data_IF_131332120266
#
_entry.id   IF_131332120266
#
_cell.length_a   1.000
_cell.length_b   1.000
_cell.length_c   1.000
_cell.angle_alpha   90.00
_cell.angle_beta   90.00
_cell.angle_gamma   90.00
#
_symmetry.space_group_name_H-M   'P 1'
#
loop_
_entity.id
_entity.type
_entity.pdbx_description
1 polymer ?
#
# COMPACT_ATOMS: atom_id res chain seq x y z
N UNK A 1 50.35 -11.79 41.99
CA UNK A 1 49.16 -11.48 41.91
C UNK A 1 49.15 -10.08 41.40
N UNK A 2 48.93 -10.16 39.87
CA UNK A 2 48.67 -8.75 39.20
C UNK A 2 47.70 -7.76 39.32
N UNK A 3 47.51 -6.95 39.87
CA UNK A 3 46.04 -6.21 40.11
C UNK A 3 45.63 -5.59 38.65
N UNK A 4 44.47 -5.99 38.82
CA UNK A 4 43.58 -5.16 37.46
C UNK A 4 43.48 -4.20 37.69
N UNK A 5 43.72 -2.85 36.36
CA UNK A 5 42.92 -1.76 36.67
C UNK A 5 41.68 -1.14 36.20
N UNK A 6 40.91 -1.42 36.62
CA UNK A 6 39.43 -1.17 36.15
C UNK A 6 39.43 0.66 35.60
N UNK A 7 39.66 0.52 34.47
CA UNK A 7 38.99 1.38 33.85
C UNK A 7 37.52 1.91 33.43
N UNK A 8 36.89 2.96 34.61
CA UNK A 8 35.59 3.21 34.16
C UNK A 8 35.48 4.35 33.44
N UNK A 9 34.77 3.83 32.10
CA UNK A 9 34.60 4.61 31.25
C UNK A 9 34.04 6.52 31.67
N UNK A 10 34.28 7.02 30.91
CA UNK A 10 34.34 8.49 30.74
C UNK A 10 32.67 8.91 30.81
N UNK A 11 31.95 9.41 31.81
CA UNK A 11 30.75 10.52 31.71
C UNK A 11 30.16 10.28 31.10
N UNK A 12 28.67 10.11 30.45
CA UNK A 12 27.87 9.94 29.68
C UNK A 12 27.39 12.02 29.96
N UNK A 13 28.03 12.75 28.76
CA UNK A 13 27.12 14.18 28.74
C UNK A 13 25.94 14.03 28.54
N UNK A 14 24.84 14.12 29.39
CA UNK A 14 23.32 14.13 28.49
C UNK A 14 23.66 15.95 28.42
N UNK A 15 23.42 16.15 27.28
CA UNK A 15 23.07 17.31 26.65
C UNK A 15 21.47 17.04 26.43
N UNK A 16 20.75 17.99 27.30
CA UNK A 16 19.59 17.97 26.64
C UNK A 16 19.32 19.39 25.35
N UNK A 17 18.65 19.10 24.93
CA UNK A 17 18.00 19.79 23.86
C UNK A 17 17.14 19.42 23.19
N UNK A 18 15.80 19.78 23.30
CA UNK A 18 13.89 19.79 23.23
C UNK A 18 13.87 19.53 21.46
N UNK A 19 14.19 18.34 21.53
CA UNK A 19 13.65 17.73 19.92
C UNK A 19 13.99 16.51 19.76
N UNK A 20 12.69 15.77 20.22
CA UNK A 20 12.66 14.36 20.55
C UNK A 20 10.89 13.62 20.55
N UNK A 21 10.16 13.99 20.60
CA UNK A 21 8.69 13.67 20.76
C UNK A 21 8.19 13.46 19.78
N UNK A 22 8.94 13.70 18.26
CA UNK A 22 8.62 13.16 16.97
C UNK A 22 9.00 11.67 16.93
N UNK A 23 10.30 11.25 17.10
CA UNK A 23 10.94 10.02 16.82
C UNK A 23 10.67 8.70 18.05
N UNK A 24 9.80 9.03 19.05
CA UNK A 24 9.73 8.06 19.92
C UNK A 24 8.24 7.50 19.47
N UNK A 25 7.46 8.22 18.56
CA UNK A 25 6.72 7.55 18.14
C UNK A 25 6.83 6.32 16.81
N UNK A 26 7.72 7.12 15.84
CA UNK A 26 8.31 6.01 14.92
C UNK A 26 8.95 4.64 15.26
N UNK A 27 9.81 4.51 16.13
CA UNK A 27 9.89 3.46 16.99
C UNK A 27 8.63 2.58 17.55
N UNK A 28 7.54 3.11 17.87
CA UNK A 28 7.01 2.65 18.64
C UNK A 28 6.11 1.76 17.63
N UNK A 29 5.80 2.25 16.57
CA UNK A 29 4.64 1.49 15.42
C UNK A 29 5.16 0.49 14.82
N UNK A 30 6.73 0.59 14.75
CA UNK A 30 7.17 -0.52 14.01
C UNK A 30 7.69 -1.49 15.16
N UNK A 31 7.81 -1.44 16.22
CA UNK A 31 8.12 -2.38 17.85
C UNK A 31 6.83 -3.40 17.65
N UNK A 32 5.69 -2.22 17.47
CA UNK A 32 4.05 -3.19 17.60
C UNK A 32 3.50 -4.07 16.51
N UNK A 33 4.03 -3.65 15.32
CA UNK A 33 3.73 -4.36 14.03
C UNK A 33 4.91 -5.36 13.77
N UNK A 34 6.07 -5.39 14.25
CA UNK A 34 7.25 -6.46 14.18
C UNK A 34 6.56 -7.36 15.40
N UNK A 35 6.29 -7.29 16.21
CA UNK A 35 5.07 -8.36 17.72
C UNK A 35 4.20 -9.10 16.85
N UNK A 36 3.47 -8.26 15.91
CA UNK A 36 2.65 -8.71 15.02
C UNK A 36 2.36 -9.50 13.88
N UNK A 37 3.33 -9.22 13.44
CA UNK A 37 4.24 -10.02 12.16
C UNK A 37 4.75 -11.06 12.90
N UNK A 38 5.66 -10.84 14.11
CA UNK A 38 5.91 -12.23 14.34
C UNK A 38 4.98 -13.43 14.62
N UNK A 39 4.23 -13.05 15.33
CA UNK A 39 2.62 -13.81 15.71
C UNK A 39 2.15 -14.09 14.68
N UNK A 40 2.17 -13.20 13.40
CA UNK A 40 1.34 -14.14 12.30
C UNK A 40 2.71 -15.35 11.46
N UNK A 41 3.93 -15.35 11.80
CA UNK A 41 4.93 -15.93 11.26
C UNK A 41 4.72 -17.57 12.41
N UNK A 42 4.29 -17.13 13.66
CA UNK A 42 4.56 -17.83 14.62
C UNK A 42 3.43 -18.89 14.18
N UNK A 43 1.96 -18.41 13.90
CA UNK A 43 0.75 -19.07 13.23
C UNK A 43 1.21 -19.89 12.06
N UNK A 44 1.67 -19.26 11.06
CA UNK A 44 2.51 -19.76 9.50
C UNK A 44 3.21 -20.87 10.05
N UNK A 45 3.37 -21.09 10.52
CA UNK A 45 4.90 -22.41 11.28
C UNK A 45 5.86 -21.79 10.07
N UNK A 46 6.46 -20.20 9.94
CA UNK A 46 7.35 -19.87 9.20
C UNK A 46 8.28 -18.86 9.43
N UNK A 47 9.53 -18.99 9.14
CA UNK A 47 10.64 -18.44 9.66
C UNK A 47 10.73 -16.97 8.60
N UNK A 48 10.70 -15.48 9.01
CA UNK A 48 11.15 -14.67 9.07
C UNK A 48 12.26 -14.89 7.57
N UNK A 49 13.12 -16.04 7.41
CA UNK A 49 14.30 -15.86 6.04
C UNK A 49 13.16 -16.39 4.86
N UNK A 50 12.01 -17.20 5.31
CA UNK A 50 11.17 -17.91 4.38
C UNK A 50 10.48 -16.63 3.90
N UNK A 51 10.00 -16.43 4.54
CA UNK A 51 9.20 -14.79 4.32
C UNK A 51 9.80 -13.89 3.30
N UNK A 52 11.18 -13.49 3.81
CA UNK A 52 12.24 -12.81 3.03
C UNK A 52 12.07 -13.76 1.77
N UNK A 53 11.90 -14.67 1.38
CA UNK A 53 12.45 -15.43 -0.07
C UNK A 53 11.62 -15.09 -0.49
N UNK A 54 10.18 -15.51 0.13
CA UNK A 54 8.77 -15.23 -0.33
C UNK A 54 8.40 -13.84 -1.23
N UNK A 55 8.89 -12.97 -0.18
CA UNK A 55 8.88 -11.49 -0.76
C UNK A 55 9.39 -10.70 -1.38
N UNK A 56 10.79 -11.73 -1.72
CA UNK A 56 12.11 -11.20 -2.80
C UNK A 56 12.68 -10.28 -2.13
N UNK A 57 13.16 -10.29 -0.76
CA UNK A 57 13.02 -9.15 0.06
C UNK A 57 14.96 -9.73 0.83
N UNK A 58 15.77 -8.67 1.25
CA UNK A 58 16.85 -9.54 1.92
C UNK A 58 16.45 -9.96 3.44
N UNK A 59 16.91 -11.38 3.89
CA UNK A 59 16.52 -12.06 5.13
C UNK A 59 16.98 -10.74 6.15
N UNK A 60 18.14 -9.67 5.96
CA UNK A 60 18.12 -8.35 7.35
C UNK A 60 17.07 -7.21 7.19
N UNK A 61 16.16 -7.45 6.43
CA UNK A 61 15.15 -7.28 6.19
C UNK A 61 13.90 -7.44 6.99
N UNK A 62 13.56 -9.04 6.72
CA UNK A 62 12.98 -9.33 7.30
C UNK A 62 12.91 -9.44 8.83
N UNK A 63 14.54 -9.88 9.44
CA UNK A 63 14.91 -9.55 11.06
C UNK A 63 14.45 -8.22 11.30
N UNK A 64 14.85 -7.12 10.86
CA UNK A 64 14.42 -5.86 11.01
C UNK A 64 13.33 -5.57 11.26
N UNK A 65 11.89 -6.03 10.26
CA UNK A 65 10.91 -5.98 10.50
C UNK A 65 10.12 -6.60 12.12
N UNK A 66 10.52 -7.88 11.90
CA UNK A 66 10.19 -8.87 12.84
C UNK A 66 10.62 -8.28 14.35
N UNK A 67 11.81 -7.65 14.79
CA UNK A 67 12.04 -7.21 15.63
C UNK A 67 12.05 -5.23 15.95
N UNK A 68 11.50 -4.80 14.96
CA UNK A 68 10.54 -3.71 14.93
C UNK A 68 11.89 -2.17 14.98
N UNK A 69 13.22 -2.84 14.21
CA UNK A 69 14.07 -1.90 14.09
C UNK A 69 13.68 -1.45 12.84
N UNK A 70 12.75 -1.24 12.04
CA UNK A 70 12.24 -0.61 10.74
C UNK A 70 10.96 -0.97 10.30
N UNK A 71 10.64 -0.19 9.55
CA UNK A 71 9.15 -0.49 8.49
C UNK A 71 9.40 -1.30 7.29
N UNK A 72 8.56 -2.03 7.35
CA UNK A 72 8.77 -2.11 5.09
C UNK A 72 7.84 -1.20 4.66
N UNK A 73 8.27 -1.36 3.12
CA UNK A 73 8.18 -0.34 2.40
C UNK A 73 6.67 -0.61 2.01
N UNK A 74 5.91 0.57 0.97
CA UNK A 74 4.90 0.49 0.82
C UNK A 74 4.93 -0.86 -0.18
N UNK A 75 5.59 -0.71 -1.12
CA UNK A 75 5.82 -2.23 -2.17
C UNK A 75 5.83 -3.62 -1.50
N UNK A 76 6.83 -3.62 -0.16
CA UNK A 76 6.78 -5.02 0.27
C UNK A 76 5.66 -5.06 1.12
N UNK A 77 4.86 -4.43 1.58
CA UNK A 77 3.65 -4.60 2.26
C UNK A 77 2.45 -4.85 1.04
N UNK A 78 2.30 -4.71 -0.13
CA UNK A 78 1.78 -4.55 -1.02
C UNK A 78 2.05 -5.88 -1.75
N UNK A 79 3.29 -6.81 -1.36
CA UNK A 79 3.82 -8.34 -1.93
C UNK A 79 3.21 -9.08 -0.70
N UNK A 80 3.30 -8.61 0.59
CA UNK A 80 2.57 -9.35 1.98
C UNK A 80 1.32 -9.55 1.60
N UNK A 81 0.23 -8.67 0.73
CA UNK A 81 -0.78 -8.69 0.94
C UNK A 81 -1.12 -9.49 -0.48
N UNK A 82 -0.53 -10.00 -1.51
CA UNK A 82 -0.69 -10.95 -2.76
C UNK A 82 -0.25 -12.01 -2.03
N UNK A 83 0.97 -11.91 -1.26
CA UNK A 83 1.18 -13.53 -0.85
C UNK A 83 0.31 -14.15 -0.06
N UNK A 84 -0.21 -13.36 1.04
CA UNK A 84 -1.41 -13.88 1.97
C UNK A 84 -2.41 -12.69 1.75
N UNK A 85 -3.96 -13.17 0.99
CA UNK A 85 -5.00 -12.47 1.13
C UNK A 85 -6.22 -12.52 2.24
N UNK A 86 -5.77 -13.42 3.08
CA UNK A 86 -6.26 -13.96 4.65
C UNK A 86 -5.74 -12.59 5.26
N UNK A 87 -4.48 -12.60 5.04
CA UNK A 87 -4.27 -11.25 6.50
C UNK A 87 -4.48 -9.87 6.45
N UNK A 88 -4.90 -9.73 7.05
CA UNK A 88 -5.79 -8.20 7.55
C UNK A 88 -4.43 -7.18 7.52
N UNK A 89 -3.81 -6.70 6.58
CA UNK A 89 -3.00 -5.38 6.64
C UNK A 89 -3.42 -4.29 7.58
N UNK A 90 -4.67 -3.87 7.78
CA UNK A 90 -4.99 -3.28 9.18
C UNK A 90 -4.40 -3.80 9.93
N UNK A 91 -4.90 -4.28 10.13
CA UNK A 91 -4.47 -5.55 11.69
C UNK A 91 -3.18 -5.10 12.08
N UNK A 92 -2.14 -6.06 10.85
CA UNK A 92 -0.91 -6.10 11.01
C UNK A 92 -0.41 -4.59 11.58
N UNK A 93 -0.73 -3.71 10.91
CA UNK A 93 -0.18 -2.27 10.56
C UNK A 93 -0.32 -1.30 12.00
N UNK A 94 -1.67 -1.50 12.21
CA UNK A 94 -2.44 -0.29 13.60
C UNK A 94 -2.97 -1.42 14.58
N UNK A 95 -2.92 -2.61 14.28
CA UNK A 95 -3.89 -3.35 15.41
C UNK A 95 -5.39 -3.34 15.70
N UNK A 96 -5.71 -2.14 14.92
CA UNK A 96 -7.29 -3.03 15.29
C UNK A 96 -8.18 -3.42 14.15
N UNK A 97 -9.01 -4.10 14.50
CA UNK A 97 -9.84 -4.85 13.68
C UNK A 97 -9.42 -6.85 14.30
N UNK A 98 -9.71 -7.23 13.17
CA UNK A 98 -9.17 -8.69 13.22
C UNK A 98 -8.13 -9.12 12.53
N UNK A 99 -7.36 -10.28 12.89
CA UNK A 99 -5.80 -11.05 11.58
C UNK A 99 -6.55 -11.05 10.86
N UNK A 100 -7.64 -11.71 10.36
CA UNK A 100 -7.96 -12.61 9.64
C UNK A 100 -8.99 -12.05 8.94
N UNK A 101 -8.90 -11.73 7.52
CA UNK A 101 -10.14 -11.36 6.78
C UNK A 101 -11.24 -12.48 6.70
N UNK A 102 -12.33 -12.08 7.95
CA UNK A 102 -13.56 -13.23 7.90
C UNK A 102 -13.71 -12.69 6.88
N UNK A 103 -13.97 -13.83 5.52
CA UNK A 103 -14.70 -14.06 4.40
C UNK A 103 -14.06 -13.59 3.30
N UNK A 104 -13.70 -14.45 2.54
CA UNK A 104 -14.00 -14.69 1.14
C UNK A 104 -12.39 -14.59 0.24
N UNK A 105 -12.31 -14.91 0.01
CA UNK A 105 -11.00 -14.70 -1.37
C UNK A 105 -11.01 -13.61 -2.14
N UNK A 106 -10.16 -13.08 -2.98
CA UNK A 106 -10.41 -11.95 -3.99
C UNK A 106 -11.64 -12.54 -5.05
N UNK A 107 -11.51 -13.66 -5.31
CA UNK A 107 -12.48 -13.69 -6.64
C UNK A 107 -14.15 -13.78 -5.16
N UNK A 108 -14.53 -14.38 -4.05
CA UNK A 108 -15.30 -14.31 -2.94
C UNK A 108 -15.75 -12.61 -2.93
N UNK A 109 -14.67 -12.07 -2.65
CA UNK A 109 -14.75 -10.21 -2.52
C UNK A 109 -15.20 -9.77 -3.61
N UNK A 110 -14.30 -9.81 -5.21
CA UNK A 110 -15.06 -9.72 -6.48
C UNK A 110 -16.73 -10.04 -6.97
N UNK A 111 -17.03 -11.06 -5.82
CA UNK A 111 -18.05 -11.73 -6.80
C UNK A 111 -19.63 -11.18 -5.66
N UNK A 112 -19.30 -11.07 -4.28
CA UNK A 112 -19.84 -10.10 -3.70
C UNK A 112 -19.98 -8.78 -4.41
N UNK A 113 -18.96 -7.82 -4.34
CA UNK A 113 -18.85 -6.44 -5.38
C UNK A 113 -19.69 -6.30 -6.51
N UNK A 114 -19.87 -7.83 -7.42
CA UNK A 114 -20.26 -7.65 -8.71
C UNK A 114 -22.07 -7.99 -8.66
N UNK A 115 -22.61 -9.20 -7.16
CA UNK A 115 -23.46 -8.88 -6.56
C UNK A 115 -24.25 -7.57 -6.03
N UNK A 116 -23.38 -6.96 -5.27
CA UNK A 116 -23.55 -6.15 -5.15
C UNK A 116 -24.27 -4.59 -5.86
N UNK A 117 -23.40 -4.62 -7.00
CA UNK A 117 -23.24 -3.81 -7.89
C UNK A 117 -24.57 -4.07 -8.36
N UNK A 118 -25.10 -4.99 -9.02
CA UNK A 118 -26.29 -5.79 -9.41
C UNK A 118 -27.40 -5.14 -8.59
N UNK A 119 -27.43 -5.19 -7.37
CA UNK A 119 -28.55 -5.17 -6.17
C UNK A 119 -28.63 -3.87 -5.88
N UNK A 120 -27.04 -2.66 -6.10
CA UNK A 120 -27.28 -1.60 -6.12
C UNK A 120 -28.25 -0.78 -7.32
N UNK A 121 -28.10 -1.52 -8.56
CA UNK A 121 -28.56 -1.02 -9.82
C UNK A 121 -29.96 -1.48 -9.58
N UNK A 122 -30.89 -2.17 -8.71
CA UNK A 122 -31.78 -2.53 -8.83
C UNK A 122 -32.54 -1.84 -7.87
N UNK A 123 -32.00 -1.55 -6.70
CA UNK A 123 -32.20 -0.81 -6.12
C UNK A 123 -32.54 0.61 -5.77
N UNK A 124 -31.58 1.19 -7.15
CA UNK A 124 -31.79 2.99 -7.31
C UNK A 124 -32.34 2.89 -8.71
N UNK A 125 -33.63 1.80 -8.89
CA UNK A 125 -34.46 2.44 -10.25
C UNK A 125 -34.63 4.02 -10.48
N UNK A 126 -33.99 4.42 -11.38
CA UNK A 126 -34.04 5.97 -12.43
C UNK A 126 -33.09 6.23 -11.84
N UNK A 127 -32.10 6.31 -12.23
CA UNK A 127 -31.64 7.67 -13.61
C UNK A 127 -31.53 7.08 -14.87
N UNK A 128 -32.31 6.78 -15.41
CA UNK A 128 -31.90 7.02 -16.84
C UNK A 128 -31.15 8.17 -17.36
N UNK A 129 -29.95 7.81 -18.06
CA UNK A 129 -29.80 8.78 -19.20
C UNK A 129 -30.88 9.94 -19.88
N UNK A 130 -31.97 10.27 -19.65
CA UNK A 130 -32.61 10.92 -20.78
C UNK A 130 -31.75 12.17 -20.77
N UNK A 131 -31.27 12.51 -22.07
CA UNK A 131 -30.62 13.26 -22.38
C UNK A 131 -29.09 13.33 -22.73
N UNK A 132 -29.01 13.34 -24.04
CA UNK A 132 -27.03 13.06 -24.95
C UNK A 132 -27.83 11.80 -25.68
N UNK A 133 -28.87 11.65 -26.85
CA UNK A 133 -28.89 11.78 -28.03
C UNK A 133 -27.48 10.83 -28.67
N UNK A 134 -27.63 10.03 -29.17
CA UNK A 134 -27.33 9.22 -30.02
C UNK A 134 -26.29 9.96 -30.90
N UNK A 135 -25.48 9.89 -31.10
CA UNK A 135 -24.49 10.01 -31.91
C UNK A 135 -23.96 8.83 -32.22
N UNK A 136 -24.91 8.06 -33.18
CA UNK A 136 -24.80 6.82 -33.81
C UNK A 136 -23.46 7.01 -34.56
N UNK A 137 -22.49 5.48 -34.95
CA UNK A 137 -21.65 5.66 -36.06
C UNK A 137 -21.43 6.29 -37.22
N UNK A 138 -22.47 6.72 -37.31
CA UNK A 138 -22.86 7.56 -38.66
C UNK A 138 -22.73 9.11 -39.08
N UNK A 139 -23.13 9.73 -37.72
CA UNK A 139 -22.97 11.04 -37.61
C UNK A 139 -21.64 11.91 -37.58
N UNK A 140 -20.35 10.86 -37.44
CA UNK A 140 -19.02 11.24 -37.65
C UNK A 140 -18.37 11.27 -39.05
N UNK A 141 -19.30 10.85 -40.03
CA UNK A 141 -18.39 11.19 -41.20
C UNK A 141 -19.30 13.02 -41.77
N UNK A 142 -20.06 13.34 -40.91
CA UNK A 142 -20.65 14.84 -41.55
C UNK A 142 -19.76 16.14 -41.09
N UNK A 143 -18.54 15.51 -39.89
CA UNK A 143 -17.69 16.82 -40.23
C UNK A 143 -16.49 16.94 -40.83
N UNK A 144 -15.73 16.21 -42.15
CA UNK A 144 -14.97 16.06 -42.91
C UNK A 144 -15.08 17.38 -43.73
N UNK A 145 -16.50 17.92 -44.13
CA UNK A 145 -16.79 18.48 -45.08
C UNK A 145 -16.38 20.20 -45.32
N UNK A 146 -16.03 20.47 -44.12
CA UNK A 146 -15.96 21.86 -43.56
C UNK A 146 -14.42 22.14 -43.12
N UNK A 147 -13.33 21.39 -43.63
CA UNK A 147 -11.87 22.05 -44.03
C UNK A 147 -12.30 23.02 -45.18
N UNK A 148 -11.49 24.73 -44.55
CA UNK A 148 -11.69 25.47 -45.31
C UNK A 148 -10.41 24.97 -46.17
N UNK A 149 -10.18 24.89 -47.69
CA UNK A 149 -9.32 24.28 -48.59
C UNK A 149 -8.81 25.93 -48.69
N UNK A 150 -7.19 25.93 -48.35
CA UNK A 150 -6.78 26.94 -48.62
C UNK A 150 -7.08 28.26 -49.44
N UNK A 151 -6.59 29.44 -49.03
CA UNK A 151 -6.73 29.88 -50.26
C UNK A 151 -4.85 30.65 -49.98
N UNK A 152 -3.95 29.92 -50.82
CA UNK A 152 -2.69 30.47 -50.97
C UNK A 152 -3.01 31.99 -50.92
N UNK A 153 -2.34 32.89 -50.69
CA UNK A 153 -1.53 34.01 -51.46
C UNK A 153 -0.32 34.60 -50.45
N UNK A 154 0.29 34.80 -50.72
CA UNK A 154 1.90 36.02 -50.64
C UNK A 154 1.76 36.61 -49.26
N UNK A 155 3.21 36.22 -48.32
CA UNK A 155 3.43 37.65 -48.31
C UNK A 155 5.27 37.18 -47.63
N UNK A 156 5.97 36.95 -48.42
CA UNK A 156 7.69 37.38 -48.13
C UNK A 156 7.24 38.77 -48.07
N UNK A 157 8.10 39.55 -47.33
CA UNK A 157 9.08 40.02 -47.31
C UNK A 157 10.01 40.70 -46.45
N UNK A 158 11.51 40.82 -46.61
CA UNK A 158 12.62 41.13 -47.53
C UNK A 158 13.67 40.81 -46.32
#
# INVERSE_FOLDING_TARGET
MTQYTTGLPRKARITTNGGCEMSERRGEQAVKMGRRLGFYLTLRKMNAPELAEELHVTRNAAYRWVRGESMPSAETLMALAEFDPDLSMDWLLTGSGEMWHREGTAEERLERARILADQMRAVLGTTGPGGGDDLTAQDLDEIADDLPEDPEDDSLPA
#
